data_IF_612025462719
#
_entry.id   IF_612025462719
#
_cell.length_a   1.000
_cell.length_b   1.000
_cell.length_c   1.000
_cell.angle_alpha   90.00
_cell.angle_beta   90.00
_cell.angle_gamma   90.00
#
_symmetry.space_group_name_H-M   'P 1'
#
loop_
_entity.id
_entity.type
_entity.pdbx_description
1 polymer ?
#
# COMPACT_ATOMS: atom_id res chain seq x y z
N UNK A 1 28.00 12.55 14.28
CA UNK A 1 28.85 12.66 13.09
C UNK A 1 27.79 12.62 11.51
N UNK A 2 27.53 12.99 10.51
CA UNK A 2 26.81 12.59 9.50
C UNK A 2 27.61 11.73 8.96
N UNK A 3 26.37 10.21 8.98
CA UNK A 3 26.72 8.96 8.53
C UNK A 3 26.65 8.94 7.24
N UNK A 4 27.62 8.49 6.37
CA UNK A 4 27.76 8.41 4.84
C UNK A 4 26.89 7.19 4.76
N UNK A 5 26.35 7.14 3.34
CA UNK A 5 25.15 6.04 2.88
C UNK A 5 26.58 4.99 2.59
N UNK A 6 26.62 3.74 2.78
CA UNK A 6 27.14 2.57 2.55
C UNK A 6 26.85 2.08 0.66
N UNK A 7 27.66 1.62 -0.06
CA UNK A 7 27.76 1.41 -1.33
C UNK A 7 27.07 0.01 -1.50
N UNK A 8 26.33 -0.74 -0.27
CA UNK A 8 25.39 -1.95 -0.53
C UNK A 8 25.12 -2.10 0.84
N UNK A 9 23.10 -1.47 0.99
CA UNK A 9 22.32 -1.28 1.89
C UNK A 9 21.05 -2.09 1.71
N UNK A 10 20.82 -2.77 2.37
CA UNK A 10 19.41 -3.83 1.83
C UNK A 10 18.26 -3.56 2.90
N UNK A 11 16.96 -3.62 3.29
CA UNK A 11 16.35 -4.29 4.46
C UNK A 11 15.10 -4.86 3.22
N UNK A 12 14.70 -6.23 3.55
CA UNK A 12 13.62 -6.96 3.76
C UNK A 12 12.48 -6.46 3.98
N UNK A 13 11.49 -6.06 3.09
CA UNK A 13 10.28 -5.46 3.98
C UNK A 13 9.94 -6.40 4.99
N UNK A 14 9.07 -5.42 6.02
CA UNK A 14 8.42 -6.54 7.41
C UNK A 14 7.50 -6.40 6.99
N UNK A 15 6.28 -6.25 6.60
CA UNK A 15 4.94 -6.41 5.88
C UNK A 15 5.20 -7.07 5.06
N UNK A 16 4.42 -8.56 4.30
CA UNK A 16 4.71 -9.27 3.38
C UNK A 16 3.23 -9.92 3.05
N UNK A 17 1.97 -9.13 2.10
CA UNK A 17 0.57 -9.25 1.95
C UNK A 17 0.73 -10.56 0.93
N UNK A 18 -0.13 -11.40 0.78
CA UNK A 18 -0.85 -12.31 -0.78
C UNK A 18 -1.67 -11.59 -1.05
N UNK A 19 -1.97 -11.76 -2.27
CA UNK A 19 -3.08 -11.30 -2.94
C UNK A 19 -4.01 -11.43 -2.38
N UNK A 20 -4.73 -10.41 -2.82
CA UNK A 20 -6.09 -10.34 -2.08
C UNK A 20 -7.35 -10.64 -3.29
N UNK A 21 -8.30 -11.63 -3.12
CA UNK A 21 -9.46 -12.34 -4.12
C UNK A 21 -10.45 -12.40 -3.62
N UNK A 22 -11.16 -12.05 -4.74
CA UNK A 22 -12.80 -11.61 -4.52
C UNK A 22 -13.59 -12.97 -5.03
N UNK A 23 -14.65 -13.06 -3.79
CA UNK A 23 -15.55 -14.51 -4.27
C UNK A 23 -17.10 -14.09 -3.62
N UNK A 24 -17.54 -14.80 -3.79
CA UNK A 24 -19.02 -14.81 -2.90
C UNK A 24 -19.49 -16.22 -2.28
N UNK A 25 -20.41 -16.40 -1.42
CA UNK A 25 -20.61 -17.62 -0.52
C UNK A 25 -21.84 -17.71 -1.03
N UNK A 26 -21.95 -19.14 -1.43
CA UNK A 26 -23.13 -19.97 -1.96
C UNK A 26 -24.15 -20.02 -0.68
N UNK A 27 -25.46 -21.10 -0.92
CA UNK A 27 -25.67 -21.17 0.07
C UNK A 27 -25.31 -22.28 1.14
N UNK A 28 -24.54 -22.74 0.65
CA UNK A 28 -23.60 -24.15 1.30
C UNK A 28 -22.35 -23.43 1.67
N UNK A 29 -22.33 -22.22 1.63
CA UNK A 29 -20.86 -21.69 1.94
C UNK A 29 -19.15 -21.96 0.88
N UNK A 30 -19.75 -22.39 0.00
CA UNK A 30 -18.74 -22.63 -0.71
C UNK A 30 -18.51 -21.56 -1.74
N UNK A 31 -17.12 -21.28 -2.07
CA UNK A 31 -16.42 -20.10 -2.34
C UNK A 31 -16.88 -20.35 -3.58
N UNK A 32 -17.73 -19.03 -4.53
CA UNK A 32 -17.59 -19.00 -5.99
C UNK A 32 -16.77 -17.75 -6.25
N UNK A 33 -16.75 -17.85 -7.69
CA UNK A 33 -15.84 -17.04 -8.30
C UNK A 33 -16.64 -15.17 -8.47
N UNK A 34 -15.67 -14.51 -8.13
CA UNK A 34 -16.39 -13.44 -9.35
C UNK A 34 -16.06 -13.37 -10.66
N UNK A 35 -17.00 -13.29 -11.97
CA UNK A 35 -16.52 -13.27 -13.21
C UNK A 35 -16.15 -12.14 -13.46
N UNK A 36 -14.88 -11.94 -14.64
CA UNK A 36 -14.41 -11.17 -15.62
C UNK A 36 -15.07 -11.10 -16.80
N UNK A 37 -16.07 -10.23 -17.07
CA UNK A 37 -16.90 -9.91 -18.63
C UNK A 37 -15.50 -9.25 -19.34
N UNK A 38 -15.74 -9.72 -20.87
CA UNK A 38 -14.77 -9.30 -21.91
C UNK A 38 -15.92 -8.43 -22.55
N UNK A 39 -16.18 -6.89 -22.53
CA UNK A 39 -16.60 -5.91 -23.55
C UNK A 39 -15.84 -5.47 -24.45
N UNK A 40 -16.95 -5.70 -25.39
CA UNK A 40 -15.99 -4.49 -26.38
C UNK A 40 -17.08 -3.24 -26.81
N UNK A 41 -17.01 -1.94 -26.52
CA UNK A 41 -17.60 -0.96 -26.10
C UNK A 41 -16.93 0.03 -27.38
N UNK A 42 -17.90 1.30 -27.90
CA UNK A 42 -17.19 2.37 -28.48
C UNK A 42 -17.88 3.06 -27.53
N UNK A 43 -16.33 4.67 -27.27
CA UNK A 43 -16.41 5.20 -26.65
C UNK A 43 -16.68 6.63 -27.99
N UNK A 44 -16.82 7.67 -27.96
CA UNK A 44 -16.58 8.93 -28.68
C UNK A 44 -14.88 9.30 -28.70
N UNK A 45 -14.64 10.00 -29.62
CA UNK A 45 -13.24 10.56 -29.13
C UNK A 45 -13.25 11.97 -28.52
N UNK A 46 -12.89 11.85 -27.13
CA UNK A 46 -12.90 13.20 -26.67
C UNK A 46 -11.32 13.84 -25.52
N UNK A 47 -10.19 13.19 -26.46
CA UNK A 47 -9.06 13.40 -26.29
C UNK A 47 -8.57 15.16 -26.59
N UNK A 48 -7.76 15.62 -26.14
CA UNK A 48 -7.31 16.91 -25.96
C UNK A 48 -6.40 17.32 -27.50
N UNK A 49 -5.50 15.16 -27.86
CA UNK A 49 -4.96 15.70 -28.76
C UNK A 49 -5.47 14.99 -30.03
N UNK A 50 -6.95 14.99 -30.09
CA UNK A 50 -7.83 14.72 -30.69
C UNK A 50 -8.10 16.10 -31.94
N UNK A 51 -8.29 17.04 -31.00
CA UNK A 51 -8.64 18.20 -32.14
C UNK A 51 -7.13 19.17 -31.74
N UNK A 52 -7.11 19.15 -30.91
CA UNK A 52 -6.01 20.39 -30.96
C UNK A 52 -4.21 19.86 -30.69
N UNK A 53 -3.06 20.77 -31.70
CA UNK A 53 -1.69 20.08 -31.24
C UNK A 53 -1.07 21.14 -29.93
N UNK A 54 -0.40 20.23 -29.51
CA UNK A 54 0.61 21.04 -28.41
C UNK A 54 0.17 21.81 -27.36
N UNK A 55 0.90 22.51 -26.58
CA UNK A 55 0.24 23.29 -25.41
C UNK A 55 -0.34 24.54 -25.61
N UNK A 56 -0.20 25.12 -26.83
CA UNK A 56 -1.31 26.22 -26.95
C UNK A 56 -2.02 26.45 -27.55
N UNK A 57 -2.96 25.63 -27.28
CA UNK A 57 -4.34 25.62 -27.95
C UNK A 57 -4.51 25.31 -29.11
N UNK A 58 -3.81 25.48 -30.10
CA UNK A 58 -3.83 25.27 -31.43
C UNK A 58 -4.55 24.07 -32.32
N UNK A 59 -5.64 24.41 -32.96
CA UNK A 59 -6.70 23.20 -33.63
C UNK A 59 -5.90 22.87 -34.74
N UNK A 60 -6.49 21.39 -34.81
CA UNK A 60 -5.87 20.40 -36.08
C UNK A 60 -7.24 20.96 -37.51
N UNK A 61 -6.19 21.00 -38.18
CA UNK A 61 -7.06 20.43 -39.39
C UNK A 61 -8.11 19.78 -39.88
N UNK A 62 -8.97 19.26 -38.94
CA UNK A 62 -9.70 18.05 -38.73
C UNK A 62 -10.92 18.06 -39.54
N UNK A 63 -11.83 17.01 -40.48
CA UNK A 63 -12.95 17.38 -40.67
C UNK A 63 -14.11 17.42 -39.64
N UNK A 64 -15.32 17.53 -39.80
CA UNK A 64 -16.49 17.61 -38.47
C UNK A 64 -16.56 15.89 -38.25
N UNK A 65 -16.64 15.16 -39.64
CA UNK A 65 -16.57 13.89 -39.36
C UNK A 65 -15.77 12.48 -38.49
N UNK A 66 -14.31 13.48 -38.10
CA UNK A 66 -12.93 12.97 -37.68
C UNK A 66 -13.09 12.85 -36.56
N UNK A 67 -13.86 13.50 -35.77
CA UNK A 67 -14.34 13.92 -34.05
C UNK A 67 -15.71 12.97 -33.97
N UNK A 68 -16.48 12.93 -34.82
CA UNK A 68 -17.56 12.07 -34.41
C UNK A 68 -17.32 10.42 -34.57
N UNK A 69 -16.71 9.99 -35.18
CA UNK A 69 -15.85 8.52 -35.30
C UNK A 69 -15.44 7.58 -33.89
N UNK A 70 -16.48 6.98 -33.76
CA UNK A 70 -16.22 6.00 -31.99
C UNK A 70 -14.71 5.43 -32.51
N UNK A 71 -14.39 5.51 -30.80
CA UNK A 71 -12.80 4.79 -30.82
C UNK A 71 -14.02 3.20 -29.88
N UNK A 72 -13.49 2.48 -30.81
CA UNK A 72 -13.77 1.02 -30.39
C UNK A 72 -12.74 0.44 -29.26
N UNK A 73 -13.35 0.00 -27.86
CA UNK A 73 -12.34 -0.40 -27.12
C UNK A 73 -12.45 -2.04 -26.92
N UNK A 74 -11.50 -2.57 -26.25
CA UNK A 74 -11.83 -4.22 -25.80
C UNK A 74 -11.29 -4.18 -24.41
N UNK A 75 -12.10 -4.40 -23.69
CA UNK A 75 -11.68 -4.41 -21.86
C UNK A 75 -12.46 -5.38 -21.69
N UNK A 76 -11.64 -5.59 -20.11
CA UNK A 76 -12.35 -6.53 -19.12
C UNK A 76 -13.20 -6.01 -17.88
N UNK A 77 -14.40 -6.27 -17.24
CA UNK A 77 -14.75 -4.98 -16.86
C UNK A 77 -15.35 -6.84 -15.64
N UNK A 78 -15.42 -6.13 -13.95
CA UNK A 78 -15.72 -7.06 -12.86
C UNK A 78 -17.41 -6.67 -12.45
N UNK A 79 -18.04 -7.56 -12.62
CA UNK A 79 -19.58 -6.81 -12.12
C UNK A 79 -20.04 -8.39 -11.05
N UNK A 80 -21.24 -7.54 -10.03
CA UNK A 80 -21.71 -8.40 -8.95
C UNK A 80 -23.01 -9.49 -9.24
N UNK A 81 -22.75 -10.57 -9.22
CA UNK A 81 -23.33 -11.40 -10.38
C UNK A 81 -25.07 -11.07 -9.55
N UNK A 82 -26.15 -10.84 -10.58
CA UNK A 82 -27.49 -11.38 -10.13
C UNK A 82 -27.57 -11.91 -8.62
N UNK A 83 -28.24 -11.15 -7.27
CA UNK A 83 -29.04 -12.34 -6.53
C UNK A 83 -27.83 -12.51 -5.61
N UNK A 84 -26.73 -11.91 -5.85
CA UNK A 84 -25.15 -11.53 -4.79
C UNK A 84 -25.45 -10.64 -3.84
N UNK A 85 -25.74 -10.56 -2.60
CA UNK A 85 -25.64 -9.79 -1.91
C UNK A 85 -24.59 -9.12 -0.83
N UNK A 86 -23.57 -9.99 -0.65
CA UNK A 86 -22.52 -9.78 -0.15
C UNK A 86 -21.37 -10.33 -1.03
N UNK A 87 -20.19 -9.80 -1.07
CA UNK A 87 -18.81 -10.38 -1.55
C UNK A 87 -18.14 -10.08 -1.06
N UNK A 88 -17.37 -10.87 -0.60
CA UNK A 88 -15.84 -10.94 0.31
C UNK A 88 -14.68 -10.69 -0.78
N UNK A 89 -13.77 -10.42 0.41
CA UNK A 89 -12.14 -10.24 -0.75
C UNK A 89 -11.14 -10.32 0.90
N UNK A 90 -10.69 -11.49 1.11
CA UNK A 90 -9.68 -11.94 1.54
C UNK A 90 -7.98 -11.93 1.03
N UNK A 91 -7.10 -12.02 2.30
CA UNK A 91 -5.78 -12.03 2.17
C UNK A 91 -5.43 -12.58 3.13
N UNK A 92 -4.01 -12.91 3.29
CA UNK A 92 -3.20 -13.17 4.35
C UNK A 92 -1.74 -12.01 4.12
N UNK A 93 -1.51 -12.07 5.66
CA UNK A 93 -0.54 -11.18 6.06
C UNK A 93 0.43 -11.99 6.72
N UNK A 94 2.17 -11.79 6.42
CA UNK A 94 3.21 -12.47 7.04
C UNK A 94 3.77 -11.29 7.27
N UNK A 95 4.05 -11.04 8.93
CA UNK A 95 4.49 -10.12 9.45
C UNK A 95 6.49 -10.30 10.21
N UNK A 96 7.46 -9.41 9.88
CA UNK A 96 8.71 -10.01 10.52
C UNK A 96 9.41 -8.83 10.84
N UNK A 97 10.01 -8.93 11.74
CA UNK A 97 10.97 -7.43 12.36
C UNK A 97 12.19 -7.41 11.51
N UNK A 98 11.90 -7.09 10.10
CA UNK A 98 13.43 -6.87 9.97
C UNK A 98 13.85 -5.75 9.67
N UNK A 99 12.83 -4.40 10.17
CA UNK A 99 13.03 -3.30 10.18
C UNK A 99 14.07 -2.94 11.19
N UNK A 100 14.56 -4.18 12.35
CA UNK A 100 15.57 -3.79 13.17
C UNK A 100 16.80 -4.02 12.82
N UNK A 101 17.29 -4.75 11.82
CA UNK A 101 18.39 -4.80 11.02
C UNK A 101 18.55 -4.95 9.80
N UNK A 102 19.85 -4.06 8.55
CA UNK A 102 19.69 -4.09 7.73
C UNK A 102 20.41 -6.05 6.98
N UNK A 103 19.64 -6.12 6.32
CA UNK A 103 19.74 -8.18 5.30
C UNK A 103 21.19 -7.52 4.67
N UNK A 104 21.78 -7.06 4.33
CA UNK A 104 23.07 -6.53 3.62
C UNK A 104 23.38 -5.31 4.02
N UNK A 105 24.41 -5.08 4.77
CA UNK A 105 25.01 -3.55 4.45
C UNK A 105 26.50 -3.81 4.43
N UNK A 106 27.48 -3.24 3.49
CA UNK A 106 29.33 -3.72 3.63
C UNK A 106 30.23 -2.92 4.37
N UNK A 107 29.11 -1.76 5.43
CA UNK A 107 29.96 -0.90 6.21
C UNK A 107 29.03 -0.95 7.49
N UNK A 108 30.48 -1.46 8.46
CA UNK A 108 30.17 -1.76 9.94
C UNK A 108 29.35 -0.57 10.82
N UNK A 109 30.56 0.67 10.53
CA UNK A 109 29.89 1.34 11.16
C UNK A 109 28.55 2.00 10.74
N UNK A 110 27.88 2.05 9.55
CA UNK A 110 26.44 2.51 9.11
C UNK A 110 25.67 1.18 9.63
N UNK A 111 26.14 0.02 9.79
CA UNK A 111 25.47 -1.27 10.45
C UNK A 111 24.98 -0.71 12.01
N UNK A 112 26.38 -0.60 12.75
CA UNK A 112 25.62 -0.44 13.80
C UNK A 112 25.18 0.86 14.35
N UNK A 113 25.18 1.96 13.29
CA UNK A 113 24.34 2.74 13.87
C UNK A 113 23.16 2.59 13.30
N UNK A 114 22.86 1.94 12.63
CA UNK A 114 21.12 1.85 11.92
C UNK A 114 20.38 0.60 13.41
N UNK A 115 21.29 -0.36 13.83
CA UNK A 115 20.98 -1.41 15.01
C UNK A 115 20.81 -0.35 16.19
N UNK A 116 21.85 0.42 15.96
CA UNK A 116 21.23 1.57 17.34
C UNK A 116 19.92 2.15 17.65
N UNK A 117 20.07 2.67 16.21
CA UNK A 117 18.64 3.57 15.94
C UNK A 117 17.74 3.04 16.37
N UNK A 118 17.18 1.34 15.64
CA UNK A 118 15.96 0.55 15.73
C UNK A 118 16.37 -0.06 17.22
N UNK A 119 17.46 -0.21 18.20
CA UNK A 119 17.64 -0.40 19.08
C UNK A 119 16.64 0.55 20.39
N UNK A 120 17.01 1.76 20.17
CA UNK A 120 16.85 2.30 20.68
C UNK A 120 15.36 3.03 20.46
N UNK A 121 14.72 2.91 19.22
CA UNK A 121 13.65 3.29 18.73
C UNK A 121 12.64 1.94 19.49
N UNK A 122 12.96 0.93 19.53
CA UNK A 122 12.28 -0.26 19.98
C UNK A 122 11.99 0.22 21.47
N UNK A 123 12.85 0.65 22.06
CA UNK A 123 12.80 0.81 23.97
C UNK A 123 12.11 1.72 24.10
N UNK A 124 12.08 3.04 23.41
CA UNK A 124 11.03 4.13 23.49
C UNK A 124 9.72 3.53 23.12
N UNK A 125 9.09 2.33 22.62
CA UNK A 125 7.95 1.59 22.46
C UNK A 125 7.67 2.43 20.65
N UNK A 126 8.47 2.86 20.07
CA UNK A 126 7.83 3.69 18.54
C UNK A 126 7.33 2.66 17.87
N UNK A 127 7.74 1.88 17.73
CA UNK A 127 6.63 0.50 16.93
C UNK A 127 5.17 0.82 16.86
N UNK A 128 5.05 0.77 18.58
CA UNK A 128 3.89 0.76 18.27
C UNK A 128 2.89 2.41 17.82
N UNK A 129 3.27 3.18 17.61
CA UNK A 129 3.37 4.23 16.30
C UNK A 129 2.46 3.79 15.10
N UNK A 130 3.91 3.02 14.42
CA UNK A 130 3.85 1.97 13.06
C UNK A 130 2.58 1.52 13.16
N UNK A 131 2.65 0.54 14.39
CA UNK A 131 1.66 -0.63 14.40
C UNK A 131 0.06 -0.24 14.80
N UNK A 132 0.13 0.82 15.08
CA UNK A 132 -1.27 1.68 15.62
C UNK A 132 -1.56 2.37 13.99
N UNK A 133 -0.82 2.91 13.12
CA UNK A 133 -1.33 3.33 11.78
C UNK A 133 -1.55 2.07 11.21
N UNK A 134 -0.57 0.90 10.74
CA UNK A 134 -1.25 0.08 10.17
C UNK A 134 -2.54 -0.86 10.19
N UNK A 135 -2.56 -1.22 11.87
CA UNK A 135 -3.83 -1.53 12.26
C UNK A 135 -5.15 -0.67 11.62
N UNK A 136 -4.78 0.51 11.85
CA UNK A 136 -5.96 1.41 11.29
C UNK A 136 -6.28 1.56 9.60
N UNK A 137 -5.34 0.68 8.87
CA UNK A 137 -5.33 1.10 7.48
C UNK A 137 -6.08 -0.83 7.27
N UNK A 138 -5.49 -1.39 8.02
CA UNK A 138 -6.16 -3.13 7.99
C UNK A 138 -7.87 -2.72 8.15
N UNK A 139 -8.00 -2.18 9.50
CA UNK A 139 -9.38 -2.31 10.00
C UNK A 139 -10.59 -1.22 9.49
N UNK A 140 -10.06 -0.06 8.66
CA UNK A 140 -10.87 0.68 7.89
C UNK A 140 -10.96 0.02 6.93
N UNK A 141 -10.55 -0.60 6.08
CA UNK A 141 -10.45 -1.85 4.83
C UNK A 141 -10.00 -1.08 3.90
N UNK A 142 -9.02 -0.16 4.27
CA UNK A 142 -8.26 1.05 3.40
C UNK A 142 -7.44 -0.24 1.56
N UNK A 143 -7.41 -1.23 1.94
CA UNK A 143 -7.01 -1.82 1.33
C UNK A 143 -7.60 -2.56 0.06
N UNK A 144 -9.28 -1.97 0.43
CA UNK A 144 -10.36 -2.41 -0.31
C UNK A 144 -9.81 -1.09 -1.77
N UNK A 145 -9.30 -0.27 -2.31
CA UNK A 145 -8.94 0.64 -2.62
C UNK A 145 -10.57 1.52 -3.20
N UNK A 146 -11.20 1.79 -4.10
CA UNK A 146 -12.41 2.04 -4.69
C UNK A 146 -13.34 1.20 -4.31
N UNK A 147 -12.94 -0.22 -3.83
CA UNK A 147 -14.27 -0.90 -3.49
C UNK A 147 -14.84 -1.07 -1.68
N UNK A 148 -13.77 -0.09 -1.36
CA UNK A 148 -14.45 0.59 0.21
C UNK A 148 -15.72 1.46 -0.17
N UNK A 149 -15.91 1.93 -0.91
CA UNK A 149 -17.48 2.70 -1.30
C UNK A 149 -18.57 1.66 -1.77
N UNK A 150 -18.88 0.76 -0.89
CA UNK A 150 -19.85 -0.19 -1.06
C UNK A 150 -20.71 0.37 0.09
N UNK A 151 -22.37 -0.52 -0.29
CA UNK A 151 -23.09 -0.27 0.88
C UNK A 151 -23.21 -0.77 2.31
N UNK A 152 -21.97 -1.41 2.70
CA UNK A 152 -21.84 -1.88 4.15
C UNK A 152 -20.54 -2.65 4.09
N UNK A 153 -19.53 -2.68 5.01
CA UNK A 153 -18.72 -3.26 5.43
C UNK A 153 -18.02 -3.77 6.49
N UNK A 154 -17.52 -4.92 6.69
CA UNK A 154 -16.91 -5.50 7.77
C UNK A 154 -15.85 -6.09 7.42
N UNK A 155 -14.85 -5.82 8.44
CA UNK A 155 -13.96 -6.30 9.17
C UNK A 155 -13.67 -7.12 9.96
N UNK A 156 -12.74 -8.73 9.25
CA UNK A 156 -12.24 -9.83 10.22
C UNK A 156 -11.01 -9.89 10.58
N UNK A 157 -10.17 -9.95 11.32
CA UNK A 157 -8.53 -10.55 11.26
C UNK A 157 -8.32 -11.55 12.18
N UNK A 158 -8.17 -12.33 11.62
CA UNK A 158 -7.76 -13.65 12.56
C UNK A 158 -6.09 -14.03 12.47
N UNK A 159 -5.58 -13.81 14.26
CA UNK A 159 -4.15 -13.84 14.07
C UNK A 159 -3.97 -15.02 14.15
N UNK A 160 -2.17 -15.11 13.88
CA UNK A 160 -1.80 -16.50 14.77
C UNK A 160 -1.89 -16.94 15.90
N UNK A 161 -2.10 -16.49 16.94
CA UNK A 161 -2.46 -16.28 18.20
C UNK A 161 -3.80 -16.88 18.67
N UNK A 162 -4.69 -17.13 17.23
CA UNK A 162 -6.20 -17.70 17.38
C UNK A 162 -6.90 -16.48 17.60
N UNK A 163 -6.70 -15.37 17.94
CA UNK A 163 -7.34 -14.65 17.80
C UNK A 163 -8.32 -13.65 16.72
N UNK A 164 -9.37 -13.42 17.33
CA UNK A 164 -10.30 -13.12 16.23
C UNK A 164 -10.69 -11.48 16.64
N UNK A 165 -10.36 -10.27 15.60
CA UNK A 165 -10.97 -9.06 15.75
C UNK A 165 -11.46 -8.86 14.54
N UNK A 166 -12.47 -7.63 15.19
CA UNK A 166 -14.29 -7.75 14.11
C UNK A 166 -14.22 -6.43 14.21
N UNK A 167 -14.18 -5.82 13.56
CA UNK A 167 -14.67 -4.42 13.13
C UNK A 167 -16.49 -4.35 12.33
N UNK A 168 -17.93 -4.35 12.58
CA UNK A 168 -18.76 -4.68 12.06
C UNK A 168 -19.16 -3.60 11.37
N UNK A 169 -18.60 -2.36 11.17
CA UNK A 169 -19.33 -1.40 10.42
C UNK A 169 -18.00 -0.51 10.20
N UNK A 170 -16.79 -0.49 9.08
CA UNK A 170 -15.84 -0.18 8.66
C UNK A 170 -16.31 1.15 7.93
N UNK A 171 -17.58 1.65 7.39
CA UNK A 171 -18.15 2.42 6.42
C UNK A 171 -17.50 3.81 6.90
N UNK A 172 -17.61 4.18 8.53
CA UNK A 172 -18.21 5.05 9.25
C UNK A 172 -16.34 5.52 9.83
N UNK A 173 -15.35 4.66 9.54
CA UNK A 173 -14.15 4.68 9.85
C UNK A 173 -13.14 5.61 8.87
N UNK A 174 -12.23 6.41 9.55
CA UNK A 174 -11.79 7.65 8.58
C UNK A 174 -10.27 7.72 9.75
N UNK A 175 -9.41 8.25 8.72
CA UNK A 175 -7.95 8.03 9.40
C UNK A 175 -7.50 9.26 10.13
N UNK A 176 -8.83 10.29 10.38
CA UNK A 176 -8.64 11.67 11.59
C UNK A 176 -9.70 11.94 12.16
N UNK A 177 -10.46 10.46 11.93
CA UNK A 177 -12.22 10.55 12.64
C UNK A 177 -11.71 9.89 14.22
N UNK A 178 -12.79 10.03 14.66
CA UNK A 178 -13.25 9.56 16.38
C UNK A 178 -13.28 7.93 15.60
N UNK A 179 -13.20 6.63 16.32
CA UNK A 179 -13.52 5.83 15.77
C UNK A 179 -15.29 5.54 17.42
N UNK A 180 -15.75 4.25 16.79
CA UNK A 180 -16.66 4.08 17.71
C UNK A 180 -15.66 3.39 18.68
N UNK A 181 -16.62 2.51 20.80
CA UNK A 181 -15.69 2.33 21.19
C UNK A 181 -15.88 1.00 21.22
N UNK A 182 -16.22 -0.22 20.26
CA UNK A 182 -15.82 -1.06 19.76
C UNK A 182 -14.67 -1.37 18.95
N UNK A 183 -14.67 -0.33 18.29
CA UNK A 183 -13.96 -0.22 16.86
C UNK A 183 -12.50 0.22 17.40
N UNK A 184 -11.97 1.14 18.31
CA UNK A 184 -11.22 1.55 19.26
C UNK A 184 -10.79 0.28 19.78
N UNK A 185 -11.44 -0.90 20.39
CA UNK A 185 -10.70 -1.78 20.75
C UNK A 185 -10.24 -2.87 20.57
N UNK A 186 -11.00 -2.79 18.99
CA UNK A 186 -10.08 -3.52 18.26
C UNK A 186 -9.34 -3.16 17.50
N UNK A 187 -9.35 -1.72 17.50
CA UNK A 187 -7.43 -1.11 16.98
C UNK A 187 -6.52 -1.39 18.06
N UNK A 188 -6.97 -1.18 19.27
CA UNK A 188 -6.10 -1.53 19.97
C UNK A 188 -4.89 -2.91 20.64
N UNK A 189 -6.31 -4.04 19.93
CA UNK A 189 -5.80 -5.27 20.42
C UNK A 189 -5.10 -5.45 19.23
N UNK A 190 -5.22 -5.21 17.77
CA UNK A 190 -4.37 -5.08 16.53
C UNK A 190 -3.31 -4.27 16.74
N UNK A 191 -3.39 -2.85 16.82
CA UNK A 191 -2.17 -2.84 17.38
C UNK A 191 -0.61 -3.15 18.41
N UNK A 192 -1.59 -3.48 19.40
CA UNK A 192 -1.01 -4.63 20.01
C UNK A 192 0.31 -5.81 19.82
N UNK A 193 -1.10 -6.47 19.03
CA UNK A 193 -0.20 -7.76 18.16
C UNK A 193 0.74 -7.46 16.90
N UNK A 194 0.69 -5.96 16.20
CA UNK A 194 1.31 -5.82 14.99
C UNK A 194 2.88 -5.26 16.07
N UNK A 195 2.65 -4.52 17.59
CA UNK A 195 3.66 -3.97 17.88
C UNK A 195 4.90 -5.12 17.75
N UNK A 196 4.35 -6.46 18.86
CA UNK A 196 4.83 -7.59 18.80
C UNK A 196 6.05 -7.93 17.67
N UNK A 197 4.55 -7.77 16.25
CA UNK A 197 5.15 -8.66 15.20
C UNK A 197 6.31 -7.72 14.40
N UNK A 198 6.60 -6.56 14.40
CA UNK A 198 7.35 -5.55 14.44
C UNK A 198 8.73 -5.19 14.73
N UNK A 199 8.82 -5.77 16.47
CA UNK A 199 9.58 -5.37 17.50
C UNK A 199 10.39 -6.74 17.56
N UNK A 200 10.05 -8.02 17.90
CA UNK A 200 10.46 -9.24 17.92
C UNK A 200 10.45 -10.56 16.72
N UNK A 201 11.80 -10.61 16.71
CA UNK A 201 12.48 -12.26 15.56
C UNK A 201 12.26 -13.24 16.14
N UNK A 202 12.01 -13.49 17.71
CA UNK A 202 11.85 -14.79 17.54
C UNK A 202 10.47 -15.86 17.11
N UNK A 203 9.63 -14.93 16.60
CA UNK A 203 8.39 -15.61 16.18
C UNK A 203 7.77 -15.19 14.92
N UNK A 204 6.92 -15.95 14.07
CA UNK A 204 6.25 -15.92 12.97
C UNK A 204 4.81 -15.52 13.20
N UNK A 205 5.15 -14.26 13.20
CA UNK A 205 3.35 -13.91 12.94
C UNK A 205 3.00 -13.83 11.56
N UNK A 206 1.47 -14.26 11.34
CA UNK A 206 0.45 -14.29 10.74
C UNK A 206 -0.72 -13.78 10.86
N UNK A 207 -1.41 -13.32 9.52
CA UNK A 207 -2.86 -13.09 9.89
C UNK A 207 -3.44 -13.12 8.94
N UNK A 208 -4.88 -13.74 8.85
CA UNK A 208 -5.70 -13.92 7.59
C UNK A 208 -6.60 -12.52 7.47
N UNK A 209 -6.69 -11.87 7.01
CA UNK A 209 -7.93 -10.22 6.95
C UNK A 209 -8.85 -10.69 5.97
N UNK A 210 -10.04 -10.72 5.83
CA UNK A 210 -11.48 -11.17 5.33
C UNK A 210 -12.36 -10.02 5.53
N UNK A 211 -12.62 -8.86 4.88
CA UNK A 211 -13.66 -8.12 4.58
C UNK A 211 -14.86 -8.91 3.95
N UNK A 212 -16.16 -8.04 4.59
CA UNK A 212 -17.41 -8.52 3.80
C UNK A 212 -18.23 -7.34 3.61
N UNK A 213 -18.61 -7.10 2.10
CA UNK A 213 -18.59 -6.14 1.74
C UNK A 213 -20.30 -6.45 1.05
N UNK A 214 -21.37 -5.26 1.15
CA UNK A 214 -22.88 -5.69 1.09
C UNK A 214 -22.43 -4.69 -0.15
N UNK A 215 -23.34 -5.43 -0.95
CA UNK A 215 -23.28 -4.74 -2.69
C UNK A 215 -24.88 -5.24 -2.99
N UNK A 216 -24.55 -4.27 -4.24
CA UNK A 216 -26.04 -4.24 -4.81
C UNK A 216 -25.29 -5.12 -6.50
N UNK A 217 -27.00 -5.87 -6.52
CA UNK A 217 -26.46 -6.66 -8.00
C UNK A 217 -26.32 -5.41 -9.71
N UNK A 218 -25.25 -6.21 -9.67
CA UNK A 218 -24.70 -5.35 -10.60
C UNK A 218 -23.76 -4.06 -10.45
N UNK A 219 -23.41 -4.02 -9.43
CA UNK A 219 -22.38 -3.12 -8.97
C UNK A 219 -20.86 -3.48 -10.06
N UNK A 220 -20.72 -2.29 -10.14
CA UNK A 220 -18.97 -2.73 -10.23
C UNK A 220 -17.54 -3.20 -9.22
N UNK A 221 -17.14 -4.55 -9.63
CA UNK A 221 -15.70 -4.76 -8.80
C UNK A 221 -14.55 -4.03 -9.20
N UNK A 222 -13.74 -3.57 -8.58
CA UNK A 222 -12.66 -2.80 -8.84
C UNK A 222 -10.94 -3.42 -8.80
N UNK A 223 -10.93 -4.62 -9.70
CA UNK A 223 -9.65 -6.01 -9.34
C UNK A 223 -8.21 -4.54 -9.47
N UNK A 224 -6.97 -5.34 -9.18
CA UNK A 224 -5.93 -4.76 -9.89
C UNK A 224 -6.29 -4.94 -11.58
N UNK A 225 -5.37 -3.87 -12.33
CA UNK A 225 -5.46 -3.89 -13.71
C UNK A 225 -3.84 -4.76 -13.68
N UNK A 226 -3.54 -4.89 -15.26
CA UNK A 226 -2.17 -5.88 -15.91
C UNK A 226 -1.64 -4.60 -16.63
N UNK A 227 -0.43 -4.56 -16.10
CA UNK A 227 0.82 -4.11 -17.03
C UNK A 227 0.56 -4.58 -18.20
N UNK A 228 0.52 -3.48 -19.60
CA UNK A 228 0.06 -4.60 -21.00
C UNK A 228 1.54 -3.42 -21.29
N UNK A 229 2.54 -3.72 -21.74
CA UNK A 229 3.62 -3.34 -22.30
C UNK A 229 3.78 -2.86 -23.92
N UNK A 230 2.30 -3.26 -24.41
CA UNK A 230 2.18 -3.30 -26.07
C UNK A 230 0.63 -3.15 -26.58
N UNK A 231 -0.42 -2.90 -27.28
CA UNK A 231 -1.46 -3.33 -27.52
C UNK A 231 -1.18 -4.08 -28.95
N UNK A 232 -1.89 -5.51 -28.18
CA UNK A 232 -2.01 -6.75 -29.16
C UNK A 232 -3.93 -6.61 -29.90
N UNK A 233 -3.80 -6.82 -30.87
CA UNK A 233 -5.35 -7.25 -31.77
C UNK A 233 -5.68 -8.51 -31.26
N UNK A 234 -7.11 -8.30 -30.69
CA UNK A 234 -7.49 -9.35 -30.11
C UNK A 234 -7.67 -9.26 -28.44
N UNK A 235 -6.60 -8.66 -28.18
CA UNK A 235 -6.34 -8.65 -26.45
C UNK A 235 -7.11 -7.35 -25.95
N UNK A 236 -7.38 -7.91 -24.73
CA UNK A 236 -8.11 -6.32 -24.24
C UNK A 236 -6.89 -5.44 -23.83
N UNK A 237 -7.42 -4.29 -23.66
CA UNK A 237 -6.42 -3.37 -23.36
C UNK A 237 -6.43 -3.11 -22.42
N UNK A 238 -7.64 -3.32 -21.41
CA UNK A 238 -8.02 -2.94 -19.75
C UNK A 238 -7.71 -4.96 -19.49
N UNK A 239 -6.25 -5.33 -18.89
CA UNK A 239 -6.61 -6.85 -18.64
C UNK A 239 -7.21 -6.91 -16.74
N UNK A 240 -7.85 -7.50 -16.16
CA UNK A 240 -8.43 -7.61 -14.62
C UNK A 240 -7.11 -8.32 -14.11
N UNK A 241 -6.57 -8.05 -13.05
CA UNK A 241 -5.96 -9.10 -12.21
C UNK A 241 -6.47 -10.82 -11.61
N UNK A 242 -6.61 -11.26 -11.99
CA UNK A 242 -7.28 -13.02 -11.01
C UNK A 242 -6.50 -13.87 -10.73
N UNK A 243 -6.74 -15.11 -9.83
CA UNK A 243 -6.40 -16.15 -9.43
C UNK A 243 -7.39 -17.10 -9.23
N UNK A 244 -7.22 -18.32 -9.54
CA UNK A 244 -7.30 -19.65 -9.53
C UNK A 244 -8.02 -19.83 -8.17
N UNK A 245 -9.00 -20.27 -7.82
CA UNK A 245 -10.01 -20.83 -6.69
C UNK A 245 -9.46 -22.70 -6.69
N UNK A 246 -9.69 -22.87 -5.74
CA UNK A 246 -9.42 -24.64 -5.87
C UNK A 246 -10.91 -25.26 -6.51
N UNK A 247 -11.83 -24.65 -6.90
CA UNK A 247 -12.99 -25.39 -7.54
C UNK A 247 -12.06 -25.33 -9.23
N UNK A 248 -10.94 -25.15 -9.70
CA UNK A 248 -10.54 -24.50 -11.07
C UNK A 248 -10.33 -23.39 -11.52
N UNK A 249 -11.63 -22.69 -10.97
CA UNK A 249 -12.21 -21.18 -11.30
C UNK A 249 -11.83 -19.95 -11.28
N UNK A 250 -11.43 -19.07 -12.57
CA UNK A 250 -10.77 -17.97 -12.07
C UNK A 250 -11.84 -16.82 -11.26
N UNK A 251 -10.76 -16.32 -10.32
CA UNK A 251 -11.94 -15.08 -9.96
C UNK A 251 -10.77 -13.73 -9.69
N UNK A 252 -11.70 -12.80 -9.74
CA UNK A 252 -10.93 -11.16 -9.59
C UNK A 252 -9.97 -11.07 -8.49
N UNK A 253 -9.22 -10.61 -8.69
CA UNK A 253 -8.01 -10.44 -7.68
C UNK A 253 -7.05 -8.63 -7.93
N UNK A 254 -6.76 -8.76 -6.09
CA UNK A 254 -5.42 -7.25 -6.20
C UNK A 254 -4.27 -8.42 -6.00
N UNK A 255 -3.23 -7.45 -6.67
CA UNK A 255 -2.01 -7.99 -6.80
C UNK A 255 -1.20 -7.68 -5.29
N UNK A 256 -1.08 -8.75 -4.45
CA UNK A 256 -0.20 -8.20 -3.14
C UNK A 256 0.57 -7.06 -3.26
N UNK A 257 1.24 -6.44 -3.92
CA UNK A 257 1.68 -4.98 -3.70
C UNK A 257 0.91 -4.02 -3.46
N UNK A 258 -0.14 -3.79 -4.65
CA UNK A 258 -1.34 -3.40 -4.36
C UNK A 258 -1.85 -3.11 -2.76
N UNK A 259 -2.31 -4.14 -2.12
CA UNK A 259 -2.72 -4.50 -0.94
C UNK A 259 -1.32 -3.60 0.07
N UNK A 260 -0.45 -4.44 0.17
CA UNK A 260 0.57 -3.35 0.48
C UNK A 260 0.84 -2.10 0.72
N UNK A 261 0.32 -1.70 -0.37
CA UNK A 261 0.63 0.03 -0.83
C UNK A 261 -0.49 0.85 -0.19
N UNK A 262 -1.40 -0.37 0.39
CA UNK A 262 -2.53 1.06 0.69
C UNK A 262 -1.94 0.44 2.22
N UNK A 263 -1.82 -0.75 2.68
CA UNK A 263 -1.78 -0.49 4.50
C UNK A 263 -0.25 0.26 4.98
N UNK A 264 0.54 0.66 3.60
CA UNK A 264 1.59 1.73 4.34
C UNK A 264 1.46 3.14 3.80
N UNK A 265 0.08 3.35 3.40
CA UNK A 265 -0.08 4.64 3.45
C UNK A 265 -0.72 5.01 4.63
N UNK A 266 0.84 5.72 5.28
CA UNK A 266 0.53 5.80 6.99
C UNK A 266 1.70 7.38 6.90
N UNK A 267 2.64 7.80 6.08
CA UNK A 267 2.82 8.78 6.25
C UNK A 267 2.12 10.09 5.91
N UNK A 268 1.91 10.63 7.37
CA UNK A 268 1.24 12.13 7.03
C UNK A 268 2.13 13.07 8.32
N UNK A 269 3.62 12.70 8.07
CA UNK A 269 4.06 13.56 8.87
C UNK A 269 5.54 14.10 7.70
N UNK A 270 4.71 14.68 6.83
CA UNK A 270 5.69 14.90 5.45
C UNK A 270 5.54 16.61 5.52
N UNK A 271 4.41 17.17 6.35
CA UNK A 271 4.55 18.55 6.49
C UNK A 271 3.57 18.59 7.73
N UNK A 272 3.34 19.60 8.51
CA UNK A 272 2.50 20.51 9.76
C UNK A 272 1.41 20.08 9.54
N UNK A 273 0.74 20.94 7.84
CA UNK A 273 -0.55 20.79 7.63
C UNK A 273 -1.00 20.15 6.44
N UNK A 274 -0.11 19.03 6.91
CA UNK A 274 -0.49 17.45 6.46
C UNK A 274 -2.01 16.90 6.12
N UNK A 275 -2.51 17.26 4.66
CA UNK A 275 -4.19 16.77 4.56
C UNK A 275 -4.14 15.23 4.42
N UNK A 276 -3.14 14.51 4.67
CA UNK A 276 -3.69 12.97 3.75
C UNK A 276 -2.40 12.17 4.38
N UNK A 277 -2.79 10.69 4.50
CA UNK A 277 -1.53 10.08 5.15
C UNK A 277 -1.29 9.57 3.32
N UNK A 278 0.22 9.39 2.92
CA UNK A 278 0.94 9.23 1.97
C UNK A 278 1.39 7.40 1.87
N UNK A 279 1.46 6.97 1.01
CA UNK A 279 2.00 5.93 0.95
C UNK A 279 3.87 5.79 1.35
N UNK A 280 4.07 5.45 1.94
CA UNK A 280 5.37 5.84 2.59
C UNK A 280 6.33 5.76 1.30
N UNK A 281 7.44 6.38 1.37
CA UNK A 281 8.61 5.99 0.20
C UNK A 281 9.82 7.31 0.15
N UNK A 282 10.55 7.18 -0.40
CA UNK A 282 12.15 8.14 0.32
C UNK A 282 11.59 9.26 -0.18
N UNK A 283 10.72 9.75 -0.79
CA UNK A 283 10.67 11.21 -1.23
C UNK A 283 9.14 11.75 -1.32
N UNK A 284 8.22 10.67 -0.52
CA UNK A 284 7.08 11.00 -0.59
C UNK A 284 6.11 11.66 -1.48
N UNK A 285 6.28 10.93 -2.69
CA UNK A 285 5.62 10.89 -3.62
C UNK A 285 4.00 10.48 -3.34
N UNK A 286 3.29 12.05 -4.11
CA UNK A 286 1.86 12.41 -3.91
C UNK A 286 1.33 11.94 -5.35
N UNK A 287 0.72 11.12 -5.54
CA UNK A 287 0.14 10.95 -6.73
C UNK A 287 -1.45 11.42 -7.01
N UNK A 288 -1.29 12.27 -6.47
CA UNK A 288 -2.84 12.48 -7.51
C UNK A 288 -2.23 13.99 -7.54
N UNK A 289 -1.40 15.07 -6.99
CA UNK A 289 -0.39 16.03 -7.28
C UNK A 289 0.16 15.96 -8.05
N UNK A 290 0.71 14.83 -8.23
CA UNK A 290 1.67 14.27 -8.90
C UNK A 290 3.00 14.93 -8.46
N UNK A 291 3.60 15.11 -7.29
CA UNK A 291 4.40 15.77 -6.62
C UNK A 291 5.18 14.95 -5.73
N UNK A 292 6.50 15.43 -5.52
CA UNK A 292 7.32 14.53 -4.06
C UNK A 292 7.33 15.66 -2.91
N UNK A 293 6.41 15.35 -2.17
CA UNK A 293 6.17 16.26 -0.56
C UNK A 293 7.38 16.49 0.09
N UNK A 294 7.88 14.95 0.11
CA UNK A 294 9.69 15.02 1.12
C UNK A 294 10.71 15.70 -0.69
N UNK A 295 10.71 16.75 -1.38
CA UNK A 295 11.22 16.66 -2.31
C UNK A 295 12.66 17.16 -1.79
N UNK A 296 13.79 16.33 -2.57
CA UNK A 296 15.32 16.79 -1.85
C UNK A 296 16.12 18.29 -1.40
N UNK A 297 15.41 19.55 -2.34
CA UNK A 297 15.43 20.78 -1.81
C UNK A 297 14.60 21.12 -0.19
N UNK A 298 13.84 20.30 -0.03
CA UNK A 298 13.47 20.18 1.54
C UNK A 298 14.67 19.62 2.99
N UNK A 299 15.39 18.89 2.48
CA UNK A 299 16.41 17.88 3.27
C UNK A 299 15.31 17.14 3.81
N UNK A 300 14.01 16.83 3.77
CA UNK A 300 13.10 15.77 4.85
C UNK A 300 13.15 14.77 4.23
N UNK A 301 13.93 14.45 3.19
CA UNK A 301 13.57 13.02 2.27
C UNK A 301 14.49 12.03 3.12
N UNK A 302 13.82 10.47 2.85
CA UNK A 302 14.92 9.53 3.55
C UNK A 302 16.15 9.50 3.77
N UNK A 303 16.87 9.99 2.38
CA UNK A 303 18.23 10.18 2.10
C UNK A 303 19.12 10.94 3.10
N UNK A 304 18.40 12.20 3.41
CA UNK A 304 18.69 13.55 3.87
C UNK A 304 18.74 12.60 5.42
N UNK A 305 17.75 12.45 5.94
CA UNK A 305 17.57 11.83 7.28
C UNK A 305 18.00 10.86 8.15
N UNK A 306 17.85 9.86 7.11
CA UNK A 306 18.75 8.59 7.78
C UNK A 306 20.21 8.79 7.79
N UNK A 307 21.26 9.86 7.01
CA UNK A 307 22.25 10.00 7.41
C UNK A 307 22.31 10.77 8.63
N UNK A 308 21.66 11.56 9.77
CA UNK A 308 21.66 12.04 10.88
C UNK A 308 21.23 11.03 11.53
N UNK A 309 21.18 9.80 11.40
CA UNK A 309 21.37 8.28 12.02
C UNK A 309 21.85 8.62 14.14
N UNK A 310 22.74 8.76 14.03
CA UNK A 310 23.67 9.02 15.02
C UNK A 310 22.91 10.19 16.03
N UNK A 311 22.82 11.26 15.36
CA UNK A 311 21.77 12.18 16.06
C UNK A 311 20.93 12.66 16.45
N UNK A 312 19.52 11.68 15.92
CA UNK A 312 18.42 11.14 16.16
C UNK A 312 18.50 10.26 17.10
N UNK A 313 19.44 9.03 17.12
CA UNK A 313 19.64 8.40 18.17
C UNK A 313 20.10 8.77 20.03
N UNK A 314 21.11 10.02 19.43
CA UNK A 314 21.15 10.99 20.95
C UNK A 314 20.15 11.96 21.06
N UNK A 315 19.40 12.63 20.31
CA UNK A 315 18.51 12.70 20.73
C UNK A 315 17.08 12.21 21.43
N UNK A 316 16.92 11.07 20.90
CA UNK A 316 16.24 10.37 21.39
C UNK A 316 16.44 9.58 22.99
N UNK A 317 17.76 9.31 22.97
CA UNK A 317 17.89 8.92 24.79
C UNK A 317 18.01 10.31 25.26
N UNK A 318 18.63 11.17 24.93
CA UNK A 318 18.54 12.27 25.77
C UNK A 318 16.87 12.84 26.03
N UNK A 319 15.95 13.20 25.58
CA UNK A 319 14.90 13.03 25.13
C UNK A 319 13.38 12.56 25.87
N UNK A 320 13.60 11.38 25.74
CA UNK A 320 12.94 10.19 25.58
C UNK A 320 11.76 10.71 25.02
N UNK A 321 11.88 11.51 23.44
CA UNK A 321 11.00 11.35 22.82
C UNK A 321 11.11 11.02 21.00
N UNK A 322 10.51 10.75 20.51
CA UNK A 322 10.27 10.25 19.21
C UNK A 322 10.13 10.87 17.92
N UNK A 323 10.65 11.86 17.22
CA UNK A 323 10.51 12.50 16.13
C UNK A 323 9.97 11.97 15.29
N UNK A 324 8.82 12.71 14.23
CA UNK A 324 8.28 12.22 12.93
C UNK A 324 8.97 12.16 12.36
N UNK A 325 10.14 12.00 11.91
CA UNK A 325 11.43 12.19 11.17
C UNK A 325 11.44 10.84 11.22
N UNK A 326 11.99 10.50 12.68
CA UNK A 326 12.71 8.76 13.38
C UNK A 326 10.99 8.04 12.75
N UNK A 327 9.83 8.36 13.10
CA UNK A 327 8.85 7.56 12.69
C UNK A 327 8.62 7.39 11.03
N UNK A 328 8.95 8.02 10.54
CA UNK A 328 9.37 8.31 8.83
C UNK A 328 10.33 7.11 8.44
N UNK A 329 11.51 7.62 8.97
CA UNK A 329 13.02 6.41 8.90
C UNK A 329 12.27 4.84 8.92
N UNK A 330 11.80 4.69 9.93
CA UNK A 330 11.63 3.37 10.43
C UNK A 330 10.71 2.75 9.58
N UNK A 331 9.35 3.48 8.82
CA UNK A 331 8.58 2.92 8.44
C UNK A 331 9.17 2.88 6.73
N UNK A 332 9.86 3.33 6.37
CA UNK A 332 10.98 3.29 5.20
C UNK A 332 11.32 1.77 5.13
N UNK A 333 12.34 1.80 6.43
CA UNK A 333 12.62 0.66 7.16
C UNK A 333 12.38 -1.09 7.09
N UNK A 334 10.56 -0.41 7.70
CA UNK A 334 9.44 -1.35 7.55
C UNK A 334 9.40 -2.00 6.14
N UNK A 335 8.97 -0.61 5.17
CA UNK A 335 8.55 -0.77 3.85
C UNK A 335 10.11 -1.49 3.24
N UNK A 336 11.15 -1.99 3.53
CA UNK A 336 11.95 -2.65 2.78
C UNK A 336 12.25 -2.10 1.19
N UNK A 337 13.88 -2.21 0.49
CA UNK A 337 14.59 -1.67 -0.18
C UNK A 337 15.40 -1.74 -0.26
N UNK A 338 16.39 -0.93 -1.35
CA UNK A 338 17.41 -1.09 -1.66
C UNK A 338 17.69 0.26 -1.61
N UNK A 339 18.66 0.58 -0.54
CA UNK A 339 19.09 2.34 -0.43
C UNK A 339 20.85 2.48 -0.40
N UNK A 340 21.16 1.93 -1.59
CA UNK A 340 22.70 1.62 -1.73
C UNK A 340 22.96 3.50 -1.83
N UNK A 341 24.08 4.12 -1.53
CA UNK A 341 24.82 5.16 -1.63
C UNK A 341 25.96 4.64 -2.69
N UNK A 342 26.05 6.16 -3.85
CA UNK A 342 26.74 5.73 -4.75
C UNK A 342 28.34 5.31 -4.06
N UNK A 343 28.67 4.53 -4.26
CA UNK A 343 30.12 4.13 -3.50
C UNK A 343 31.31 5.04 -4.36
N UNK A 344 32.13 5.47 -3.52
CA UNK A 344 33.24 6.67 -3.89
C UNK A 344 34.04 5.99 -4.67
N UNK A 345 33.94 6.19 -6.12
CA UNK A 345 35.01 6.04 -6.98
C UNK A 345 36.13 6.08 -6.77
N UNK A 346 36.82 5.02 -6.43
CA UNK A 346 38.61 5.06 -6.33
C UNK A 346 39.14 5.71 -7.65
N UNK A 347 39.45 6.62 -7.59
CA UNK A 347 40.07 6.93 -9.05
C UNK A 347 40.88 5.77 -9.34
N UNK A 348 40.92 5.35 -10.44
CA UNK A 348 41.31 4.66 -11.27
C UNK A 348 42.49 5.87 -11.96
N UNK A 349 43.69 6.16 -10.93
CA UNK A 349 44.99 6.74 -10.95
C UNK A 349 45.42 5.46 -12.31
N UNK A 350 45.80 6.04 -13.91
CA UNK A 350 46.39 6.17 -14.47
C UNK A 350 47.58 5.50 -14.38
#
# INVERSE_FOLDING_TARGET
MLMDLCSQLNYVRSLSSGKAYFYYLSKNDEMCPIGVDRTRLRAPKGGYAEAYKGSNFSPKNVAPQDLAYANPQYIEECYVTPGVNDVYCAFSLRIRANSLSPEVCNDNGVRDALLSLAATYKELNGYQELAHRYAKNILSGKWLWRNEECRGLSIEVTTSDKEKIVVEDATRLSWYGKWDEPSTQSLELLTAYLTRALSERSEYFYMDIRAKLSVGWGDEIYPSQEFLDSREDGVPTKKLATVELQNGKETAAFHGQKVGAALQSIDDWWHEDADKPLRVNEYGADREYVIARRHVALKNDFYHLIKDTEAWTKTMNETQVIPNEVHFIMSVLVKGGLFNGSGSKKSKKK
#
